data_IF_034693098151
#
_entry.id   IF_034693098151
#
_cell.length_a   1.000
_cell.length_b   1.000
_cell.length_c   1.000
_cell.angle_alpha   90.00
_cell.angle_beta   90.00
_cell.angle_gamma   90.00
#
_symmetry.space_group_name_H-M   'P 1'
#
loop_
_entity.id
_entity.type
_entity.pdbx_description
1 polymer ?
#
# COMPACT_ATOMS: atom_id res chain seq x y z
N UNK A 1 79.52 -49.27 42.50
CA UNK A 1 78.28 -49.54 42.69
C UNK A 1 77.53 -48.89 43.95
N UNK A 2 78.20 -48.01 44.93
CA UNK A 2 77.85 -47.68 46.48
C UNK A 2 76.81 -46.58 46.06
N UNK A 3 76.64 -46.07 45.18
CA UNK A 3 75.78 -45.25 45.41
C UNK A 3 74.47 -45.08 44.47
N UNK A 4 74.01 -46.26 43.72
CA UNK A 4 72.79 -46.62 43.35
C UNK A 4 72.04 -47.41 44.05
N UNK A 5 72.84 -48.19 45.45
CA UNK A 5 72.15 -49.11 46.60
C UNK A 5 71.33 -47.87 47.62
N UNK A 6 72.23 -46.54 47.93
CA UNK A 6 71.98 -45.07 48.44
C UNK A 6 70.81 -44.52 47.69
N UNK A 7 70.34 -44.75 46.92
CA UNK A 7 69.15 -44.06 46.40
C UNK A 7 68.17 -44.51 45.62
N UNK A 8 68.05 -46.20 45.74
CA UNK A 8 67.14 -46.75 46.11
C UNK A 8 66.14 -47.03 47.58
N UNK A 9 66.97 -46.57 48.73
CA UNK A 9 67.02 -46.85 50.07
C UNK A 9 66.10 -45.56 50.43
N UNK A 10 66.10 -44.49 49.49
CA UNK A 10 65.98 -42.70 50.10
C UNK A 10 64.33 -42.68 49.11
N UNK A 11 64.37 -43.51 47.88
CA UNK A 11 63.04 -44.16 47.51
C UNK A 11 61.76 -44.51 47.73
N UNK A 12 62.31 -46.00 48.73
CA UNK A 12 61.34 -46.58 49.55
C UNK A 12 61.10 -45.97 51.09
N UNK A 13 61.74 -44.94 51.45
CA UNK A 13 61.54 -44.32 52.72
C UNK A 13 60.32 -43.51 51.99
N UNK A 14 60.44 -42.41 51.29
CA UNK A 14 59.55 -41.74 50.69
C UNK A 14 57.96 -41.94 50.18
N UNK A 15 58.21 -43.15 50.38
CA UNK A 15 56.56 -43.95 49.39
C UNK A 15 56.08 -44.41 50.78
N UNK A 16 56.77 -44.44 51.79
CA UNK A 16 56.13 -44.70 53.69
C UNK A 16 55.26 -43.70 53.81
N UNK A 17 55.79 -42.50 53.65
CA UNK A 17 55.50 -41.38 54.44
C UNK A 17 53.97 -40.78 53.91
N UNK A 18 53.71 -40.89 52.40
CA UNK A 18 52.19 -40.99 51.84
C UNK A 18 51.29 -41.26 52.46
N UNK A 19 51.64 -42.72 53.15
CA UNK A 19 50.38 -43.82 53.22
C UNK A 19 49.70 -43.25 55.57
N UNK A 20 50.27 -42.11 55.70
CA UNK A 20 50.16 -41.83 56.67
C UNK A 20 49.34 -40.43 57.41
N UNK A 21 48.43 -40.49 56.46
CA UNK A 21 47.66 -39.68 56.94
C UNK A 21 45.82 -40.15 56.27
N UNK A 22 45.89 -41.57 57.32
CA UNK A 22 44.73 -41.70 57.65
C UNK A 22 44.61 -42.08 58.99
N UNK A 23 43.89 -41.30 59.75
CA UNK A 23 43.39 -41.42 61.14
C UNK A 23 42.09 -40.55 61.63
N UNK A 24 40.57 -40.80 61.22
CA UNK A 24 39.41 -40.38 61.97
C UNK A 24 38.84 -39.44 61.05
N UNK A 25 37.80 -39.72 61.17
CA UNK A 25 36.06 -38.78 60.98
C UNK A 25 35.74 -39.02 60.02
N UNK A 26 34.51 -39.27 59.58
CA UNK A 26 33.09 -38.72 58.28
C UNK A 26 33.72 -38.60 57.04
N UNK A 27 33.91 -39.66 56.34
CA UNK A 27 33.65 -39.43 54.86
C UNK A 27 32.43 -40.57 54.86
N UNK A 28 31.20 -39.06 54.56
CA UNK A 28 29.76 -38.90 53.62
C UNK A 28 29.93 -39.59 52.39
N UNK A 29 29.11 -40.65 52.89
CA UNK A 29 28.57 -41.43 51.76
C UNK A 29 28.39 -40.18 50.25
N UNK A 30 29.10 -40.12 49.28
CA UNK A 30 29.10 -39.45 48.27
C UNK A 30 27.76 -39.75 47.36
N UNK A 31 26.45 -39.84 47.54
CA UNK A 31 25.85 -39.26 46.24
C UNK A 31 25.97 -37.46 46.11
N UNK A 32 26.31 -38.32 44.80
CA UNK A 32 26.51 -37.36 44.11
C UNK A 32 25.02 -36.33 43.90
N UNK A 33 25.59 -35.09 43.99
CA UNK A 33 24.39 -34.22 43.83
C UNK A 33 23.47 -34.29 42.32
N UNK A 34 21.64 -35.10 42.61
CA UNK A 34 21.42 -35.14 41.67
C UNK A 34 21.06 -34.55 40.45
N UNK A 35 21.68 -33.99 39.33
CA UNK A 35 21.30 -33.08 38.46
C UNK A 35 20.47 -32.20 38.28
N UNK A 36 19.09 -33.29 38.76
CA UNK A 36 17.81 -32.05 38.71
C UNK A 36 18.07 -31.38 39.83
N UNK A 37 18.25 -31.54 41.09
CA UNK A 37 18.73 -30.48 42.55
C UNK A 37 19.45 -29.68 42.03
N UNK A 38 20.96 -29.75 41.52
CA UNK A 38 21.99 -29.01 41.29
C UNK A 38 21.03 -27.78 39.83
N UNK A 39 20.23 -28.63 39.24
CA UNK A 39 19.37 -27.59 38.13
C UNK A 39 18.45 -26.77 38.28
N UNK A 40 17.90 -27.59 39.66
CA UNK A 40 16.61 -26.42 40.10
C UNK A 40 17.54 -25.30 41.03
N UNK A 41 18.83 -25.86 41.70
CA UNK A 41 19.21 -24.75 42.85
C UNK A 41 19.97 -23.82 41.71
N UNK A 42 20.57 -23.78 40.77
CA UNK A 42 20.70 -23.04 39.63
C UNK A 42 19.87 -22.32 38.74
N UNK A 43 18.49 -22.56 39.00
CA UNK A 43 17.52 -21.79 38.56
C UNK A 43 17.22 -20.56 39.48
N UNK A 44 17.24 -21.00 40.54
CA UNK A 44 16.38 -20.70 41.41
C UNK A 44 17.50 -19.30 41.59
N UNK A 45 18.99 -19.61 42.08
CA UNK A 45 20.11 -18.75 41.61
C UNK A 45 19.87 -17.71 40.49
N UNK A 46 19.53 -18.13 39.16
CA UNK A 46 19.10 -17.11 38.87
C UNK A 46 18.29 -15.88 38.24
N UNK A 47 17.22 -16.31 38.71
CA UNK A 47 15.65 -15.95 39.45
C UNK A 47 15.71 -15.46 40.55
N UNK A 48 16.99 -15.36 41.10
CA UNK A 48 16.83 -14.32 42.68
C UNK A 48 17.42 -12.69 42.02
N UNK A 49 16.70 -12.00 42.79
CA UNK A 49 16.89 -10.46 42.55
C UNK A 49 18.56 -9.91 42.51
N UNK A 50 19.23 -10.84 43.19
CA UNK A 50 20.59 -10.63 43.50
C UNK A 50 21.49 -10.66 41.89
N UNK A 51 20.67 -11.83 41.25
CA UNK A 51 21.55 -12.46 39.68
C UNK A 51 21.22 -10.85 39.16
N UNK A 52 19.84 -10.87 38.85
CA UNK A 52 19.04 -9.84 38.07
C UNK A 52 19.75 -8.44 38.12
N UNK A 53 20.09 -8.05 39.37
CA UNK A 53 20.93 -6.73 39.32
C UNK A 53 22.39 -6.75 39.12
N UNK A 54 23.02 -8.63 39.17
CA UNK A 54 24.16 -8.31 38.99
C UNK A 54 24.27 -8.48 36.99
N UNK A 55 23.22 -8.93 36.77
CA UNK A 55 23.31 -8.84 35.13
C UNK A 55 22.61 -7.18 34.44
N UNK A 56 21.80 -6.90 35.44
CA UNK A 56 21.73 -5.40 34.94
C UNK A 56 23.26 -4.41 35.45
N UNK A 57 23.87 -4.56 36.14
CA UNK A 57 24.86 -4.12 36.42
C UNK A 57 25.96 -4.26 35.48
N UNK A 58 26.28 -5.90 34.96
CA UNK A 58 27.28 -5.87 33.68
C UNK A 58 26.53 -5.45 32.68
N UNK A 59 25.30 -5.13 32.35
CA UNK A 59 24.84 -4.44 31.16
C UNK A 59 25.10 -2.89 30.83
N UNK A 60 24.85 -2.56 32.22
CA UNK A 60 25.80 -1.19 32.47
C UNK A 60 26.80 -0.76 32.10
N UNK A 61 27.99 -2.04 32.32
CA UNK A 61 29.62 -1.72 32.37
C UNK A 61 29.95 -1.85 30.22
N UNK A 62 30.57 -0.79 30.03
CA UNK A 62 30.56 -0.36 28.78
C UNK A 62 31.83 -1.28 28.18
N UNK A 63 32.14 -1.77 28.75
CA UNK A 63 32.89 -3.06 28.40
C UNK A 63 31.93 -4.39 27.70
N UNK A 64 30.79 -4.23 28.70
CA UNK A 64 30.06 -5.63 28.24
C UNK A 64 29.10 -5.12 27.22
N UNK A 65 29.14 -3.82 27.10
CA UNK A 65 27.77 -2.88 25.86
C UNK A 65 28.94 -3.15 24.98
N UNK A 66 29.83 -2.83 24.71
CA UNK A 66 30.83 -3.06 23.54
C UNK A 66 30.96 -4.34 22.64
N UNK A 67 31.10 -5.29 23.85
CA UNK A 67 31.03 -6.85 22.85
C UNK A 67 29.48 -7.31 22.91
N UNK A 68 28.51 -6.55 23.54
CA UNK A 68 26.93 -6.98 23.20
C UNK A 68 26.53 -6.32 22.06
N UNK A 69 26.76 -4.65 21.49
CA UNK A 69 26.54 -3.91 20.78
C UNK A 69 27.27 -5.03 18.85
N UNK A 70 25.80 -5.33 18.42
CA UNK A 70 25.93 -5.83 17.65
C UNK A 70 26.35 -4.91 16.62
N UNK A 71 27.54 -5.37 15.62
CA UNK A 71 28.15 -4.15 14.74
C UNK A 71 26.85 -3.38 14.32
N UNK A 72 27.11 -2.01 14.12
CA UNK A 72 26.26 -0.69 13.30
C UNK A 72 25.76 -1.11 11.86
N UNK A 73 26.73 -1.80 11.21
CA UNK A 73 26.46 -2.17 10.10
C UNK A 73 25.93 -3.69 9.68
N UNK A 74 25.82 -4.53 10.47
CA UNK A 74 24.88 -5.60 10.81
C UNK A 74 23.60 -5.59 11.71
N UNK A 75 23.46 -4.50 12.39
CA UNK A 75 22.13 -4.34 12.62
C UNK A 75 21.58 -2.93 11.87
N UNK A 76 21.61 -2.44 10.90
CA UNK A 76 22.02 -1.64 9.60
C UNK A 76 21.39 -2.48 8.50
N UNK A 77 22.16 -3.38 8.51
CA UNK A 77 21.66 -4.48 7.51
C UNK A 77 20.46 -5.20 7.53
N UNK A 78 20.20 -5.73 8.95
CA UNK A 78 19.00 -6.54 9.48
C UNK A 78 18.27 -5.89 9.71
N UNK A 79 17.73 -4.82 9.61
CA UNK A 79 16.80 -3.94 9.66
C UNK A 79 16.37 -3.50 8.63
N UNK A 80 17.01 -2.99 7.31
CA UNK A 80 16.77 -2.86 5.93
C UNK A 80 16.30 -3.97 5.52
N UNK A 81 16.94 -5.04 5.52
CA UNK A 81 16.59 -6.23 5.13
C UNK A 81 15.29 -6.68 5.88
N UNK A 82 15.13 -6.78 6.50
CA UNK A 82 13.63 -6.98 7.41
C UNK A 82 12.43 -5.78 6.63
N UNK A 83 13.16 -4.69 6.73
CA UNK A 83 12.09 -3.55 6.55
C UNK A 83 11.66 -3.61 4.93
N UNK A 84 12.77 -4.34 4.21
CA UNK A 84 12.52 -4.23 2.56
C UNK A 84 11.96 -5.57 2.18
N UNK A 85 11.93 -6.64 3.11
CA UNK A 85 11.56 -7.47 2.63
C UNK A 85 9.62 -7.39 2.71
N UNK A 86 9.10 -7.90 1.46
CA UNK A 86 8.20 -7.29 0.71
C UNK A 86 6.97 -8.20 1.18
N UNK A 87 7.40 -9.47 2.10
CA UNK A 87 6.92 -10.33 2.94
C UNK A 87 6.66 -10.48 4.20
N UNK A 88 7.54 -9.07 4.69
CA UNK A 88 7.53 -9.20 6.05
C UNK A 88 5.93 -8.77 7.18
N UNK A 89 5.79 -9.34 7.95
CA UNK A 89 4.09 -9.13 8.06
C UNK A 89 4.22 -8.35 9.28
N UNK A 90 5.73 -7.45 9.31
CA UNK A 90 5.98 -6.23 10.82
C UNK A 90 5.52 -4.98 9.90
N UNK A 91 6.02 -5.20 9.05
CA UNK A 91 6.00 -4.30 8.11
C UNK A 91 4.78 -3.71 7.67
N UNK A 92 3.76 -4.64 6.91
CA UNK A 92 2.41 -4.65 6.97
C UNK A 92 0.98 -4.37 8.21
N UNK A 93 1.99 -4.77 9.27
CA UNK A 93 1.27 -4.50 10.46
C UNK A 93 1.42 -2.60 10.80
N UNK A 94 2.74 -2.08 10.59
CA UNK A 94 3.14 -1.12 11.01
C UNK A 94 2.90 0.17 9.94
N UNK A 95 2.34 -0.50 8.76
CA UNK A 95 1.28 0.62 8.33
C UNK A 95 0.16 0.65 8.23
N UNK A 96 -0.49 -0.21 9.35
CA UNK A 96 -2.10 -0.12 9.81
C UNK A 96 -1.97 0.92 10.79
N UNK A 97 -0.84 1.04 11.43
CA UNK A 97 -0.47 1.73 12.67
C UNK A 97 -1.05 3.24 12.27
N UNK A 98 -2.03 4.26 12.58
CA UNK A 98 -2.19 5.35 11.97
C UNK A 98 -0.74 6.34 12.88
N UNK A 99 -0.38 6.59 13.41
CA UNK A 99 0.81 7.42 14.33
C UNK A 99 1.91 6.53 13.10
N UNK A 100 2.41 5.49 13.27
CA UNK A 100 3.84 4.79 11.77
C UNK A 100 3.35 5.86 10.54
N UNK A 101 1.90 5.65 9.93
CA UNK A 101 1.39 5.97 8.40
C UNK A 101 1.69 7.44 8.41
N UNK A 102 1.13 8.18 9.14
CA UNK A 102 1.10 9.80 9.56
C UNK A 102 2.30 10.00 9.76
N UNK A 103 3.35 9.76 10.28
CA UNK A 103 4.81 10.21 10.16
C UNK A 103 5.39 9.90 9.11
N UNK A 104 5.24 8.63 8.62
CA UNK A 104 5.88 8.11 7.51
C UNK A 104 5.47 8.64 6.15
N UNK A 105 3.87 9.27 6.32
CA UNK A 105 3.72 9.98 5.17
C UNK A 105 4.04 11.57 4.93
N UNK A 106 4.45 12.14 6.27
CA UNK A 106 4.63 13.47 6.55
C UNK A 106 6.22 13.77 6.28
N UNK A 107 6.83 12.80 6.28
CA UNK A 107 8.52 12.19 5.76
C UNK A 107 8.42 12.05 4.22
N UNK A 108 7.82 11.24 3.80
CA UNK A 108 7.30 10.96 2.35
C UNK A 108 6.71 12.46 1.61
N UNK A 109 6.37 12.90 2.04
CA UNK A 109 5.18 14.50 1.56
C UNK A 109 5.95 15.35 0.21
N UNK A 110 7.16 15.52 0.76
CA UNK A 110 8.41 16.23 -0.09
C UNK A 110 8.38 15.37 -1.15
N UNK A 111 9.34 14.32 -1.20
CA UNK A 111 9.54 13.53 -2.42
C UNK A 111 8.23 13.30 -3.31
N UNK A 112 6.94 12.73 -2.38
CA UNK A 112 5.57 12.23 -3.15
C UNK A 112 4.96 13.43 -4.13
N UNK A 113 5.25 14.60 -3.52
CA UNK A 113 4.64 15.77 -4.49
C UNK A 113 5.54 15.98 -5.78
N UNK A 114 7.28 16.09 -4.97
CA UNK A 114 8.18 15.88 -6.47
C UNK A 114 7.71 15.30 -7.54
N UNK A 115 7.92 13.65 -6.84
CA UNK A 115 7.29 12.25 -7.27
C UNK A 115 6.06 12.86 -8.38
N UNK A 116 5.14 13.62 -7.80
CA UNK A 116 3.36 13.24 -8.84
C UNK A 116 3.65 14.63 -9.98
N UNK A 117 4.12 15.48 -9.47
CA UNK A 117 4.64 16.63 -10.44
C UNK A 117 5.36 15.62 -11.31
N UNK A 118 6.32 15.23 -11.42
CA UNK A 118 7.15 14.50 -12.43
C UNK A 118 6.04 13.51 -13.29
N UNK A 119 5.58 12.44 -12.42
CA UNK A 119 4.23 12.03 -13.55
C UNK A 119 3.52 12.35 -14.25
N UNK A 120 3.29 14.08 -13.38
CA UNK A 120 1.69 14.89 -14.59
C UNK A 120 2.51 14.96 -15.71
N UNK A 121 3.82 15.02 -15.76
CA UNK A 121 4.51 15.10 -17.25
C UNK A 121 5.06 14.24 -17.88
N UNK A 122 5.10 12.94 -17.49
CA UNK A 122 5.48 11.84 -18.03
C UNK A 122 3.95 11.78 -18.97
N UNK A 123 4.47 11.02 -20.14
CA UNK A 123 3.44 10.91 -21.21
C UNK A 123 2.86 10.06 -20.99
N UNK A 124 3.23 8.74 -20.49
CA UNK A 124 2.13 7.55 -19.77
C UNK A 124 1.61 7.81 -19.14
N UNK A 125 1.73 8.59 -17.97
CA UNK A 125 0.81 8.64 -16.93
C UNK A 125 -0.36 10.25 -17.27
N UNK A 126 0.21 10.56 -18.02
CA UNK A 126 -1.00 11.58 -19.15
C UNK A 126 -2.13 11.17 -19.40
N UNK A 127 -1.46 10.14 -20.30
CA UNK A 127 -2.60 8.63 -21.55
C UNK A 127 -3.76 8.20 -20.01
N UNK A 128 -2.68 7.63 -19.08
CA UNK A 128 -3.85 7.02 -18.04
C UNK A 128 -4.72 8.26 -17.38
N UNK A 129 -4.53 9.24 -17.27
CA UNK A 129 -5.15 10.61 -16.45
C UNK A 129 -6.37 10.90 -17.95
N UNK A 130 -6.05 10.88 -18.92
CA UNK A 130 -6.83 10.96 -19.97
C UNK A 130 -8.06 10.04 -20.14
N UNK A 131 -7.53 8.89 -19.92
CA UNK A 131 -8.50 8.02 -19.41
C UNK A 131 -9.48 7.80 -18.26
N UNK A 132 -8.98 8.11 -17.40
CA UNK A 132 -9.95 8.62 -16.46
C UNK A 132 -10.84 10.16 -17.17
N UNK A 133 -10.00 11.01 -17.46
CA UNK A 133 -11.07 12.17 -17.84
C UNK A 133 -11.94 11.31 -18.87
N UNK A 134 -12.01 10.90 -19.52
CA UNK A 134 -12.69 10.01 -20.71
C UNK A 134 -14.28 9.33 -19.33
N UNK A 135 -14.19 9.08 -18.68
CA UNK A 135 -15.23 8.71 -17.37
C UNK A 135 -16.62 8.81 -17.69
N UNK A 136 -17.88 8.39 -17.41
CA UNK A 136 -19.22 9.05 -18.21
C UNK A 136 -19.48 10.16 -16.91
N UNK A 137 -18.94 10.12 -15.33
CA UNK A 137 -19.23 10.78 -14.62
C UNK A 137 -18.70 12.38 -14.54
N UNK A 138 -17.21 12.24 -15.13
CA UNK A 138 -16.55 13.63 -15.67
C UNK A 138 -17.36 14.08 -17.18
N UNK A 139 -17.41 13.41 -17.99
CA UNK A 139 -18.26 13.60 -19.41
C UNK A 139 -20.03 14.27 -18.81
N UNK A 140 -20.48 14.15 -17.79
CA UNK A 140 -21.53 14.03 -17.35
C UNK A 140 -21.60 15.77 -16.70
N UNK A 141 -20.37 15.91 -15.76
CA UNK A 141 -19.95 17.29 -15.15
C UNK A 141 -19.40 18.27 -16.21
N UNK A 142 -18.44 17.82 -17.19
CA UNK A 142 -18.60 18.57 -18.21
C UNK A 142 -19.91 19.43 -19.20
N UNK A 143 -20.83 18.27 -19.62
CA UNK A 143 -22.38 18.67 -19.56
C UNK A 143 -22.37 19.64 -19.13
N UNK A 144 -22.60 19.21 -17.79
CA UNK A 144 -23.09 20.62 -17.47
C UNK A 144 -22.56 22.01 -16.91
N UNK A 145 -21.05 21.41 -17.06
CA UNK A 145 -20.72 23.01 -17.19
C UNK A 145 -21.36 23.85 -18.50
N UNK A 146 -21.17 22.53 -19.42
CA UNK A 146 -21.30 23.21 -20.55
C UNK A 146 -23.31 23.93 -21.29
N UNK A 147 -23.77 23.27 -20.09
CA UNK A 147 -25.01 24.33 -19.80
C UNK A 147 -25.08 25.36 -18.73
N UNK A 148 -24.23 25.42 -18.08
CA UNK A 148 -23.66 26.94 -16.82
C UNK A 148 -24.12 28.41 -17.77
N UNK A 149 -24.62 29.25 -17.33
CA UNK A 149 -24.77 30.46 -17.71
C UNK A 149 -23.90 31.07 -18.06
N UNK A 150 -22.65 30.71 -17.39
CA UNK A 150 -21.37 31.29 -18.20
C UNK A 150 -20.64 30.84 -19.30
N UNK A 151 -20.83 29.43 -19.49
CA UNK A 151 -20.17 28.94 -20.81
C UNK A 151 -21.55 29.15 -22.11
N UNK A 152 -22.90 29.85 -21.24
CA UNK A 152 -23.85 29.47 -22.31
C UNK A 152 -23.87 31.74 -22.75
N UNK A 153 -23.43 32.21 -21.78
CA UNK A 153 -22.93 33.77 -22.46
C UNK A 153 -21.42 33.76 -23.28
N UNK A 154 -20.49 32.92 -23.27
CA UNK A 154 -19.29 32.78 -23.97
C UNK A 154 -19.69 32.20 -25.13
N UNK A 155 -21.08 31.70 -25.22
CA UNK A 155 -21.38 31.00 -26.33
C UNK A 155 -22.23 31.34 -27.58
N UNK A 156 -23.15 32.28 -26.63
CA UNK A 156 -23.63 33.31 -27.36
C UNK A 156 -22.96 34.21 -28.47
N UNK A 157 -21.46 34.84 -27.95
CA UNK A 157 -20.44 35.69 -27.88
C UNK A 157 -20.23 35.25 -29.02
N UNK A 158 -19.50 33.82 -29.12
CA UNK A 158 -19.22 33.00 -30.39
C UNK A 158 -19.82 33.14 -31.53
N UNK A 159 -21.22 33.03 -30.69
CA UNK A 159 -22.38 32.72 -32.15
C UNK A 159 -22.64 34.11 -32.56
N UNK A 160 -22.33 34.89 -32.03
CA UNK A 160 -22.89 36.49 -32.61
C UNK A 160 -21.67 36.73 -33.56
N UNK A 161 -20.46 36.21 -32.86
CA UNK A 161 -18.72 37.05 -33.83
C UNK A 161 -18.76 36.09 -35.09
N UNK A 162 -19.69 34.65 -35.14
CA UNK A 162 -19.64 33.32 -36.11
C UNK A 162 -20.95 34.70 -37.50
N UNK A 163 -21.83 34.66 -36.73
CA UNK A 163 -22.82 35.30 -37.42
C UNK A 163 -22.46 36.83 -38.28
N UNK A 164 -21.47 37.45 -37.55
CA UNK A 164 -21.01 38.50 -38.89
C UNK A 164 -19.33 38.47 -39.40
N UNK A 165 -19.05 36.79 -39.38
CA UNK A 165 -18.21 36.30 -40.68
C UNK A 165 -18.71 36.24 -41.97
N UNK A 166 -17.90 37.38 -42.79
CA UNK A 166 -18.53 37.65 -44.14
C UNK A 166 -18.87 36.02 -44.60
N UNK A 167 -18.14 34.82 -44.66
CA UNK A 167 -18.69 33.57 -45.01
C UNK A 167 -20.26 33.07 -44.72
N UNK A 168 -20.27 33.39 -42.88
CA UNK A 168 -21.59 33.05 -42.82
C UNK A 168 -22.65 33.94 -42.95
N UNK A 169 -22.81 35.17 -43.31
CA UNK A 169 -23.50 36.09 -43.87
C UNK A 169 -23.68 36.03 -45.31
N UNK A 170 -22.91 35.20 -46.19
CA UNK A 170 -23.11 34.45 -47.54
C UNK A 170 -23.88 33.96 -47.57
N UNK A 171 -23.54 32.60 -46.80
CA UNK A 171 -24.67 31.54 -46.54
C UNK A 171 -25.89 31.95 -45.96
N UNK A 172 -25.87 32.63 -44.94
CA UNK A 172 -27.19 33.21 -44.58
C UNK A 172 -27.59 33.95 -45.94
N UNK A 173 -27.16 34.58 -46.33
CA UNK A 173 -28.04 35.48 -47.81
C UNK A 173 -28.66 34.25 -49.00
N UNK A 174 -27.63 33.37 -49.01
CA UNK A 174 -28.44 32.16 -49.94
C UNK A 174 -29.20 31.54 -49.32
N UNK A 175 -29.08 30.91 -48.09
CA UNK A 175 -30.25 30.68 -47.64
C UNK A 175 -31.46 31.33 -47.59
N UNK A 176 -31.63 32.59 -47.53
CA UNK A 176 -32.66 33.76 -47.50
C UNK A 176 -32.81 33.46 -48.89
N UNK A 177 -32.36 33.58 -49.76
CA UNK A 177 -32.58 33.97 -51.47
C UNK A 177 -33.54 32.72 -51.70
N UNK A 178 -32.69 31.05 -51.23
CA UNK A 178 -33.69 30.01 -51.28
C UNK A 178 -35.08 29.80 -51.38
N UNK A 179 -34.81 29.97 -49.68
CA UNK A 179 -36.13 30.01 -49.05
C UNK A 179 -37.55 31.51 -49.56
N UNK A 180 -37.04 32.20 -49.97
CA UNK A 180 -37.80 33.20 -50.89
C UNK A 180 -38.21 32.90 -52.40
N UNK A 181 -37.28 31.91 -53.21
CA UNK A 181 -37.66 31.32 -54.23
C UNK A 181 -38.29 30.63 -54.15
N UNK A 182 -38.35 29.68 -52.87
CA UNK A 182 -39.26 28.27 -52.36
C UNK A 182 -40.48 28.86 -51.80
N UNK A 183 -40.47 30.36 -51.26
CA UNK A 183 -41.91 30.76 -50.99
C UNK A 183 -42.60 31.82 -52.07
N UNK A 184 -41.92 31.79 -53.33
CA UNK A 184 -42.54 32.79 -54.18
C UNK A 184 -42.77 31.39 -55.36
N UNK A 185 -42.15 31.00 -55.55
CA UNK A 185 -42.75 29.58 -56.43
C UNK A 185 -44.17 29.00 -56.16
N UNK A 186 -45.06 29.26 -56.83
CA UNK A 186 -46.29 28.61 -56.49
C UNK A 186 -46.66 27.48 -56.16
N UNK A 187 -47.09 27.30 -55.08
CA UNK A 187 -47.14 25.61 -54.35
C UNK A 187 -48.36 25.35 -55.86
N UNK A 188 -48.04 24.85 -56.69
CA UNK A 188 -48.73 23.49 -57.28
C UNK A 188 -49.60 23.05 -56.46
N UNK A 189 -50.60 23.35 -56.12
CA UNK A 189 -51.95 22.71 -55.97
C UNK A 189 -52.47 21.92 -57.09
N UNK A 190 -51.68 21.00 -56.80
CA UNK A 190 -52.60 19.69 -57.34
C UNK A 190 -53.45 19.23 -57.02
N UNK A 191 -54.43 20.01 -56.69
CA UNK A 191 -55.83 19.23 -57.04
C UNK A 191 -55.53 18.71 -58.51
N UNK A 192 -55.35 17.30 -58.58
CA UNK A 192 -55.71 16.37 -59.81
C UNK A 192 -56.52 15.35 -59.19
N UNK A 193 -58.02 15.87 -59.01
CA UNK A 193 -59.31 14.70 -58.83
C UNK A 193 -59.51 13.85 -59.88
N UNK A 194 -59.68 12.05 -59.77
CA UNK A 194 -60.46 11.42 -60.43
C UNK A 194 -59.36 9.93 -61.38
N UNK A 195 -59.98 9.06 -61.23
CA UNK A 195 -59.05 7.81 -61.34
C UNK A 195 -58.70 6.81 -60.67
N UNK A 196 -59.30 6.31 -59.35
CA UNK A 196 -60.22 4.99 -60.09
C UNK A 196 -59.94 3.76 -59.98
N UNK A 197 -60.29 2.89 -58.57
CA UNK A 197 -59.49 1.19 -59.02
C UNK A 197 -59.59 0.67 -57.58
N UNK A 198 -60.21 -0.27 -56.89
CA UNK A 198 -60.74 -0.50 -55.83
C UNK A 198 -59.50 -1.09 -54.63
N UNK A 199 -60.40 -1.83 -53.79
CA UNK A 199 -59.11 -2.67 -52.84
C UNK A 199 -60.29 -3.01 -51.59
N UNK A 200 -61.51 -3.34 -51.63
CA UNK A 200 -61.61 -3.58 -50.02
C UNK A 200 -61.32 -5.27 -49.57
N UNK A 201 -60.44 -5.11 -48.77
CA UNK A 201 -60.57 -6.08 -47.69
C UNK A 201 -59.62 -5.99 -46.69
N UNK A 202 -59.49 -5.78 -45.16
CA UNK A 202 -60.39 -6.27 -44.35
C UNK A 202 -59.57 -7.01 -43.71
N UNK A 203 -59.15 -6.56 -42.32
CA UNK A 203 -59.22 -7.02 -40.89
C UNK A 203 -59.23 -6.60 -39.83
N UNK A 204 -60.54 -7.02 -39.45
CA UNK A 204 -61.29 -6.78 -38.53
C UNK A 204 -60.66 -7.41 -36.94
N UNK A 205 -59.89 -6.73 -35.90
CA UNK A 205 -59.59 -7.78 -34.68
C UNK A 205 -58.58 -6.95 -33.71
N UNK A 206 -58.72 -6.01 -33.04
CA UNK A 206 -59.70 -6.18 -31.80
C UNK A 206 -59.02 -6.27 -30.47
N UNK A 207 -59.70 -5.13 -29.60
CA UNK A 207 -59.59 -5.04 -27.82
C UNK A 207 -57.73 -5.44 -27.88
N UNK A 208 -57.52 -4.25 -26.59
CA UNK A 208 -57.20 -4.55 -25.68
C UNK A 208 -57.42 -3.40 -25.02
N UNK A 209 -58.46 -3.57 -23.67
CA UNK A 209 -58.53 -2.10 -22.49
C UNK A 209 -58.36 -2.66 -21.41
N UNK A 210 -58.05 -2.01 -20.55
CA UNK A 210 -57.25 -1.93 -19.30
C UNK A 210 -55.83 -1.64 -19.07
N UNK A 211 -55.88 -0.30 -18.16
CA UNK A 211 -56.52 -0.27 -16.55
C UNK A 211 -55.42 -0.37 -15.68
N UNK A 212 -55.51 0.53 -14.79
CA UNK A 212 -54.87 0.93 -13.52
C UNK A 212 -54.02 2.08 -13.51
N UNK A 213 -53.66 2.59 -13.14
CA UNK A 213 -54.52 3.52 -11.69
C UNK A 213 -53.34 3.25 -10.87
N UNK A 214 -53.38 4.71 -10.07
CA UNK A 214 -52.69 4.54 -8.11
C UNK A 214 -50.66 4.40 -8.66
N UNK A 215 -49.76 5.09 -8.05
CA UNK A 215 -49.70 5.56 -6.51
C UNK A 215 -49.20 7.26 -6.98
#
# INVERSE_FOLDING_TARGET
>A
MRMKAMTIGFLAFVCLVMTSCSSGGQAQSSSQPDYKSVKDMVLDILQTDEAKKSVEKMMKDDKFKQNLMLDESTVRTTLVQSMTNPNSPHIKEAFKDPKFASTLAKSLKTEQKTLMKDLMKDPEYQKDLMSIMKDPEFEKNLMDLMKSAAYRQQTMQIMKDSLKSPLFQEELMKLLTKVSEDMTKPKELKSKKKGGGGGEKGSSGGGNSGGGGSQ
#
